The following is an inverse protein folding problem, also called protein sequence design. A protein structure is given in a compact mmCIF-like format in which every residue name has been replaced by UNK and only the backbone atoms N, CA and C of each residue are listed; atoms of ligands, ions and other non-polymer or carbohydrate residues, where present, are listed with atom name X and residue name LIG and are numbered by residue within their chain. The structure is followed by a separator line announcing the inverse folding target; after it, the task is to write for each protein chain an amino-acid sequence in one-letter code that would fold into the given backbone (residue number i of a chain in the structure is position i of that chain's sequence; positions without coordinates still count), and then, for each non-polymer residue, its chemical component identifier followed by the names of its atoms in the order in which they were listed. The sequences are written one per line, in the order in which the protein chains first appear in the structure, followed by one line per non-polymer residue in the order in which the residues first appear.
data_IF_019746090010
#
_entry.id   IF_019746090010
#
_cell.length_a   1.000
_cell.length_b   1.000
_cell.length_c   1.000
_cell.angle_alpha   90.00
_cell.angle_beta   90.00
_cell.angle_gamma   90.00
#
_symmetry.space_group_name_H-M   'P 1'
#
loop_
_entity.id
_entity.type
_entity.pdbx_description
1 polymer ?
#
# COMPACT_ATOMS: atom_id res chain seq x y z
N UNK A 1 -57.57 45.92 -19.27
CA UNK A 1 -56.90 45.73 -17.76
C UNK A 1 -56.32 44.31 -17.72
N UNK A 2 -55.34 44.16 -17.82
CA UNK A 2 -54.05 43.27 -17.47
C UNK A 2 -52.91 43.54 -18.06
N UNK A 3 -52.01 43.06 -17.53
CA UNK A 3 -50.48 44.12 -17.61
C UNK A 3 -49.24 42.83 -18.66
N UNK A 4 -48.51 43.61 -18.97
CA UNK A 4 -47.79 43.11 -19.98
C UNK A 4 -46.45 42.57 -19.01
N UNK A 5 -45.58 41.42 -19.43
CA UNK A 5 -44.45 40.45 -18.94
C UNK A 5 -43.45 40.51 -19.96
N UNK A 6 -42.68 41.31 -19.57
CA UNK A 6 -41.08 41.28 -21.10
C UNK A 6 -40.77 39.76 -20.90
N UNK A 7 -40.64 38.81 -21.85
CA UNK A 7 -39.40 38.17 -22.33
C UNK A 7 -38.13 38.22 -22.46
N UNK A 8 -37.51 37.71 -21.75
CA UNK A 8 -35.97 37.44 -21.77
C UNK A 8 -35.95 36.18 -23.02
N UNK A 9 -34.35 36.37 -24.02
CA UNK A 9 -34.26 35.65 -25.02
C UNK A 9 -33.73 34.26 -24.22
N UNK A 10 -33.82 33.20 -25.47
CA UNK A 10 -33.28 31.98 -25.42
C UNK A 10 -32.22 32.18 -26.27
N UNK A 11 -30.95 31.68 -25.19
CA UNK A 11 -29.25 31.59 -25.89
C UNK A 11 -29.39 30.11 -26.12
N UNK A 12 -29.01 29.51 -26.95
CA UNK A 12 -29.06 28.68 -28.08
C UNK A 12 -27.16 28.28 -27.41
N UNK A 13 -27.22 26.91 -26.70
CA UNK A 13 -25.65 26.54 -26.15
C UNK A 13 -25.46 25.57 -28.07
N UNK A 14 -24.18 26.14 -28.39
CA UNK A 14 -23.49 25.78 -29.44
C UNK A 14 -22.52 25.16 -28.87
N UNK A 15 -22.65 23.69 -28.98
CA UNK A 15 -21.15 22.86 -29.30
C UNK A 15 -20.34 23.02 -29.98
N UNK A 16 -19.50 23.35 -30.25
CA UNK A 16 -18.42 23.16 -31.44
C UNK A 16 -17.00 22.53 -30.73
N UNK A 17 -16.46 21.56 -30.95
CA UNK A 17 -15.37 20.63 -30.55
C UNK A 17 -14.45 21.12 -31.09
N UNK A 18 -13.75 22.25 -30.70
CA UNK A 18 -12.02 22.74 -31.07
C UNK A 18 -11.01 21.83 -30.24
N UNK A 19 -11.32 20.38 -30.98
CA UNK A 19 -9.73 19.95 -30.51
C UNK A 19 -8.28 20.82 -29.96
N UNK A 20 -8.13 20.64 -28.84
CA UNK A 20 -6.97 21.53 -28.06
C UNK A 20 -6.22 20.10 -28.52
N UNK A 21 -5.23 20.62 -28.97
CA UNK A 21 -3.47 20.00 -29.05
C UNK A 21 -3.03 20.12 -27.77
N UNK A 22 -2.50 18.44 -27.48
CA UNK A 22 -2.32 18.19 -25.81
C UNK A 22 -1.04 19.27 -25.28
N UNK A 23 -1.03 19.96 -24.43
CA UNK A 23 -0.09 20.80 -24.20
C UNK A 23 0.21 19.08 -23.11
N UNK A 24 2.07 19.13 -22.53
CA UNK A 24 2.02 18.34 -21.66
C UNK A 24 1.43 18.40 -20.39
N UNK A 25 1.45 17.51 -19.28
CA UNK A 25 0.75 17.83 -18.19
C UNK A 25 1.81 18.69 -17.19
N UNK A 26 1.20 19.69 -17.13
CA UNK A 26 1.85 20.82 -16.30
C UNK A 26 0.92 20.27 -14.91
N UNK A 27 2.13 19.76 -14.00
CA UNK A 27 1.95 19.26 -12.74
C UNK A 27 1.09 20.25 -11.73
N UNK A 28 0.18 20.01 -10.80
CA UNK A 28 -0.67 21.24 -10.27
C UNK A 28 1.03 21.85 -9.53
N UNK A 29 0.73 22.70 -9.05
CA UNK A 29 1.77 23.41 -8.33
C UNK A 29 1.63 22.44 -6.69
N UNK A 30 2.91 22.62 -5.95
CA UNK A 30 2.77 22.01 -4.36
C UNK A 30 1.98 22.77 -3.61
N UNK A 31 1.42 22.34 -2.55
CA UNK A 31 0.63 22.42 -1.58
C UNK A 31 0.61 21.94 -0.59
N UNK A 32 -0.34 22.93 0.60
CA UNK A 32 0.11 22.19 1.66
C UNK A 32 -1.73 22.29 2.10
N UNK A 33 -1.73 21.31 2.71
CA UNK A 33 -3.13 20.67 3.39
C UNK A 33 -2.83 20.68 4.80
N UNK A 34 -4.19 21.29 5.57
CA UNK A 34 -3.69 21.44 7.08
C UNK A 34 -4.48 20.07 7.66
N UNK A 35 -3.94 19.44 8.58
CA UNK A 35 -5.06 18.37 9.05
C UNK A 35 -5.20 18.64 10.97
N UNK A 36 -6.07 18.62 11.35
CA UNK A 36 -6.46 19.28 12.41
C UNK A 36 -7.50 18.56 13.07
N UNK A 37 -8.30 18.40 14.61
CA UNK A 37 -9.06 17.90 15.09
C UNK A 37 -10.02 18.92 15.21
N UNK A 38 -11.16 18.68 15.15
CA UNK A 38 -12.65 19.51 15.01
C UNK A 38 -12.74 20.23 15.71
N UNK A 39 -12.30 20.32 17.16
CA UNK A 39 -12.04 21.64 18.48
C UNK A 39 -10.93 22.39 17.73
N UNK A 40 -10.00 21.89 16.81
CA UNK A 40 -9.22 23.03 16.70
C UNK A 40 -9.13 23.97 15.49
N UNK A 41 -10.64 23.58 15.12
CA UNK A 41 -10.51 24.92 13.99
C UNK A 41 -10.33 25.93 13.80
N UNK A 42 -10.65 26.12 15.12
CA UNK A 42 -9.86 28.02 15.00
C UNK A 42 -7.90 28.18 15.06
N UNK A 43 -7.71 27.41 15.34
CA UNK A 43 -5.79 27.37 15.12
C UNK A 43 -5.45 26.91 13.57
N UNK A 44 -6.66 25.79 13.05
CA UNK A 44 -6.59 25.55 11.60
C UNK A 44 -7.22 26.89 10.73
N UNK A 45 -7.63 27.30 10.83
CA UNK A 45 -7.82 28.67 10.36
C UNK A 45 -7.49 29.54 10.52
N UNK A 46 -6.26 29.81 11.78
CA UNK A 46 -5.30 30.68 11.43
C UNK A 46 -4.38 30.35 11.15
N UNK A 47 -3.67 29.24 11.23
CA UNK A 47 -2.57 28.61 10.61
C UNK A 47 -2.64 28.87 9.14
N UNK A 48 -3.82 28.15 8.38
CA UNK A 48 -4.11 28.76 6.77
C UNK A 48 -3.70 29.96 6.57
N UNK A 49 -4.12 30.96 7.43
CA UNK A 49 -4.38 32.67 7.12
C UNK A 49 -2.55 33.27 7.16
N UNK A 50 -2.02 32.53 8.24
CA UNK A 50 -0.73 33.05 8.21
C UNK A 50 0.23 32.51 7.17
N UNK A 51 0.01 31.15 6.10
CA UNK A 51 0.67 30.55 5.36
C UNK A 51 0.17 31.17 4.14
N UNK A 52 -0.94 31.23 3.65
CA UNK A 52 -1.38 32.28 2.82
C UNK A 52 -0.96 33.51 2.33
N UNK A 53 -0.70 33.88 3.79
CA UNK A 53 0.22 35.64 3.82
C UNK A 53 1.56 35.12 3.25
N UNK A 54 2.18 34.55 3.70
CA UNK A 54 3.25 34.20 3.58
C UNK A 54 3.55 33.23 2.06
N UNK A 55 2.21 33.42 0.77
CA UNK A 55 2.63 32.71 0.03
C UNK A 55 2.13 31.40 -0.74
N UNK A 56 2.40 30.43 0.69
CA UNK A 56 1.72 29.18 0.33
C UNK A 56 0.31 29.33 -0.22
N UNK A 57 0.30 27.55 -1.25
CA UNK A 57 -0.91 27.36 -1.66
C UNK A 57 -1.44 26.61 -0.83
N UNK A 58 -2.84 26.44 0.29
CA UNK A 58 -2.87 26.39 1.18
C UNK A 58 -4.38 25.46 1.24
N UNK A 59 -4.87 23.94 1.67
CA UNK A 59 -6.22 23.75 1.59
C UNK A 59 -6.25 23.02 3.34
N UNK A 60 -7.40 24.20 3.71
CA UNK A 60 -8.09 23.82 4.59
C UNK A 60 -9.65 23.30 4.32
N UNK A 61 -10.42 22.79 5.11
CA UNK A 61 -11.57 21.86 4.59
C UNK A 61 -12.81 22.76 5.07
N UNK A 62 -12.67 23.84 6.09
CA UNK A 62 -13.64 25.05 6.18
C UNK A 62 -13.62 26.14 5.07
N UNK A 63 -12.77 26.25 4.61
CA UNK A 63 -12.57 27.17 3.27
C UNK A 63 -12.75 26.48 1.71
N UNK A 64 -12.88 25.88 1.28
CA UNK A 64 -12.16 25.09 0.53
C UNK A 64 -13.23 23.88 -0.05
N UNK A 65 -14.16 23.41 0.71
CA UNK A 65 -14.97 22.31 0.59
C UNK A 65 -16.44 22.87 -0.25
N UNK A 66 -16.97 21.34 -0.77
CA UNK A 66 -18.07 21.57 -1.42
C UNK A 66 -18.67 20.50 -0.52
N UNK A 67 -20.28 20.42 -0.83
CA UNK A 67 -21.08 19.12 -0.14
C UNK A 67 -20.51 18.00 -1.43
N UNK A 68 -20.05 16.80 -0.27
CA UNK A 68 -19.71 15.79 -1.30
C UNK A 68 -18.45 15.53 -0.99
N UNK A 69 -17.17 16.55 -0.83
CA UNK A 69 -15.63 16.14 -0.36
C UNK A 69 -15.50 15.50 0.10
N UNK A 70 -14.59 14.59 0.13
CA UNK A 70 -14.08 13.70 1.26
C UNK A 70 -12.98 14.17 2.04
N UNK A 71 -12.78 14.05 3.16
CA UNK A 71 -11.46 14.53 3.82
C UNK A 71 -9.98 13.78 3.48
N UNK A 72 -10.44 12.20 3.16
CA UNK A 72 -9.74 10.89 3.23
C UNK A 72 -8.75 11.30 1.45
N UNK A 73 -9.51 11.77 0.71
CA UNK A 73 -9.25 12.00 -0.78
C UNK A 73 -8.40 13.42 -0.66
N UNK A 74 -8.66 14.13 -0.08
CA UNK A 74 -7.85 15.56 -0.20
C UNK A 74 -6.45 15.06 0.87
N UNK A 75 -6.39 14.44 2.28
CA UNK A 75 -5.64 14.63 2.44
C UNK A 75 -4.69 13.20 1.83
N UNK A 76 -4.55 12.21 0.70
CA UNK A 76 -4.24 11.61 -0.19
C UNK A 76 -3.60 12.32 -1.45
N UNK A 77 -4.24 13.12 -2.09
CA UNK A 77 -3.85 14.08 -3.03
C UNK A 77 -2.46 15.14 -2.55
N UNK A 78 -2.63 14.96 -1.19
CA UNK A 78 -1.40 16.09 -0.48
C UNK A 78 -0.17 15.25 -0.30
N UNK A 79 -0.48 14.26 0.05
CA UNK A 79 0.34 12.70 -0.15
C UNK A 79 1.14 12.47 -1.03
N UNK A 80 0.42 12.78 -2.29
CA UNK A 80 0.78 12.81 -3.54
C UNK A 80 2.07 13.90 -4.28
N UNK A 81 1.46 14.93 -3.85
CA UNK A 81 1.59 15.98 -4.85
C UNK A 81 2.12 17.22 -3.71
N UNK A 82 1.85 17.55 -2.72
CA UNK A 82 1.84 18.19 -1.18
C UNK A 82 2.62 17.86 -0.24
N UNK A 83 2.75 18.70 0.81
CA UNK A 83 2.98 18.07 2.19
C UNK A 83 1.94 18.43 3.10
N UNK A 84 1.45 18.06 4.37
CA UNK A 84 0.89 17.96 5.45
C UNK A 84 1.18 18.76 6.89
N UNK A 85 0.87 19.86 7.42
CA UNK A 85 0.75 20.42 8.16
C UNK A 85 -0.33 19.77 9.34
N UNK A 86 0.24 19.24 10.30
CA UNK A 86 -0.26 18.51 10.95
C UNK A 86 -0.35 19.19 12.64
N UNK A 87 -2.02 19.50 12.83
CA UNK A 87 -1.39 20.32 14.24
C UNK A 87 -2.15 19.65 15.39
N UNK A 88 -1.07 18.99 15.93
CA UNK A 88 -0.95 18.53 17.57
C UNK A 88 -1.32 18.66 18.22
N UNK A 89 -2.86 18.39 18.78
CA UNK A 89 -3.41 18.60 19.88
C UNK A 89 -3.86 17.10 20.98
N UNK A 90 -4.69 17.19 22.12
CA UNK A 90 -5.14 16.32 22.98
C UNK A 90 -6.34 15.89 21.99
N UNK A 91 -6.71 16.55 21.36
CA UNK A 91 -8.16 16.37 20.58
C UNK A 91 -7.87 15.85 19.33
N UNK A 92 -6.70 15.74 18.99
CA UNK A 92 -5.84 15.02 17.49
C UNK A 92 -5.65 13.76 17.73
N UNK A 93 -5.13 13.83 18.92
CA UNK A 93 -4.62 12.34 19.74
C UNK A 93 -5.75 11.07 20.89
N UNK A 94 -7.38 11.79 20.65
CA UNK A 94 -8.26 10.91 20.88
C UNK A 94 -8.56 10.11 20.23
N UNK A 95 -8.28 9.07 20.89
CA UNK A 95 -9.12 7.91 19.89
C UNK A 95 -10.44 7.96 19.86
N UNK A 96 -11.01 8.61 20.10
CA UNK A 96 -12.27 8.70 20.26
C UNK A 96 -13.25 9.64 19.12
N UNK A 97 -12.03 10.68 18.68
CA UNK A 97 -12.27 11.55 18.17
C UNK A 97 -11.86 11.66 16.76
N UNK A 98 -10.43 10.80 16.35
CA UNK A 98 -9.88 10.35 15.45
C UNK A 98 -9.89 8.75 15.09
N UNK A 99 -10.38 8.55 13.84
CA UNK A 99 -10.68 7.38 12.84
C UNK A 99 -9.06 6.55 13.07
N UNK A 100 -8.92 5.48 13.27
CA UNK A 100 -7.48 4.95 12.96
C UNK A 100 -7.02 5.16 11.62
N UNK A 101 -8.20 5.38 10.66
CA UNK A 101 -7.46 5.59 8.84
C UNK A 101 -6.71 6.81 8.93
N UNK A 102 -7.08 7.98 9.85
CA UNK A 102 -6.41 8.99 9.73
C UNK A 102 -4.79 9.05 10.31
N UNK A 103 -4.73 7.95 11.67
CA UNK A 103 -3.33 8.39 11.57
C UNK A 103 -2.33 7.52 10.72
N UNK A 104 -3.16 6.54 9.85
CA UNK A 104 -2.32 5.86 9.16
C UNK A 104 -1.66 6.47 7.74
N UNK A 105 -2.61 7.52 7.30
CA UNK A 105 -2.39 8.75 6.59
C UNK A 105 -1.62 10.06 7.01
N UNK A 106 -1.27 9.98 8.24
CA UNK A 106 -0.29 10.93 9.25
C UNK A 106 1.00 10.24 8.93
N UNK A 107 1.07 9.05 9.51
CA UNK A 107 2.27 8.49 9.26
C UNK A 107 3.06 8.04 8.02
N UNK A 108 1.92 7.77 6.96
CA UNK A 108 2.76 7.36 5.57
C UNK A 108 2.82 9.08 4.86
N UNK A 109 3.15 9.69 5.58
CA UNK A 109 3.28 11.39 4.74
C UNK A 109 4.77 11.17 4.89
N UNK A 110 5.40 10.16 5.95
CA UNK A 110 7.04 11.10 6.35
C UNK A 110 7.67 12.26 6.44
N UNK A 111 8.36 12.25 5.18
CA UNK A 111 8.92 13.61 5.06
C UNK A 111 7.97 14.76 4.57
N UNK A 112 7.15 14.66 4.22
CA UNK A 112 6.01 15.50 3.74
C UNK A 112 5.03 16.04 5.26
N UNK A 113 5.39 15.17 6.18
CA UNK A 113 5.28 15.72 7.36
C UNK A 113 5.29 16.71 7.90
N UNK A 114 4.55 17.52 8.24
CA UNK A 114 5.15 19.04 9.15
C UNK A 114 4.51 19.22 10.53
N UNK A 115 4.61 18.62 11.18
CA UNK A 115 4.32 18.36 12.78
C UNK A 115 4.13 19.96 13.55
N UNK A 116 2.84 20.36 14.00
CA UNK A 116 3.38 21.67 14.70
C UNK A 116 1.93 21.72 16.12
N UNK A 117 2.54 22.00 16.59
CA UNK A 117 1.60 21.43 18.44
C UNK A 117 1.30 22.74 18.75
N UNK A 118 0.22 22.62 18.85
CA UNK A 118 -0.75 23.73 19.43
C UNK A 118 -1.36 23.60 20.80
N UNK A 119 -1.19 22.67 21.49
CA UNK A 119 -1.27 22.53 22.84
C UNK A 119 -0.54 21.86 23.69
N UNK A 120 -0.13 21.31 24.80
CA UNK A 120 0.68 20.81 25.85
C UNK A 120 0.39 19.29 25.92
N UNK A 121 -0.44 18.50 24.78
CA UNK A 121 -0.21 17.30 24.88
C UNK A 121 1.16 16.53 24.19
N UNK A 122 1.49 15.55 24.70
CA UNK A 122 2.56 15.22 24.57
C UNK A 122 1.78 14.21 23.13
N UNK A 123 2.69 14.01 22.18
CA UNK A 123 2.95 13.18 21.25
C UNK A 123 2.98 11.42 21.48
N UNK A 124 2.08 10.82 20.81
CA UNK A 124 2.37 9.52 21.42
C UNK A 124 3.59 8.72 20.71
N UNK A 125 3.99 7.73 21.36
CA UNK A 125 5.37 7.65 21.24
C UNK A 125 6.33 7.44 20.15
N UNK A 126 5.49 7.08 18.83
CA UNK A 126 6.05 7.44 17.29
C UNK A 126 6.32 8.15 16.97
N UNK A 127 5.66 9.82 17.57
CA UNK A 127 5.66 10.86 16.79
C UNK A 127 6.50 11.32 17.78
N UNK A 128 7.54 11.12 19.12
CA UNK A 128 8.43 11.77 19.84
C UNK A 128 9.47 11.83 19.13
N UNK A 129 9.91 11.33 18.12
CA UNK A 129 10.92 11.37 17.63
C UNK A 129 10.66 12.36 16.06
N UNK A 130 9.54 12.72 15.97
CA UNK A 130 9.63 14.37 14.96
C UNK A 130 9.78 15.69 15.82
N UNK A 131 10.77 16.42 15.44
CA UNK A 131 10.87 17.72 15.48
C UNK A 131 9.41 18.35 15.32
N UNK A 132 8.49 18.18 16.50
CA UNK A 132 7.23 19.45 16.51
C UNK A 132 7.48 20.55 17.45
N UNK A 133 7.60 21.37 16.22
CA UNK A 133 7.44 22.97 17.09
C UNK A 133 6.03 23.07 17.50
N UNK A 134 6.40 23.84 19.25
CA UNK A 134 5.28 24.57 20.02
C UNK A 134 4.94 25.76 19.31
N UNK A 135 3.33 26.03 18.71
CA UNK A 135 2.71 27.20 19.00
C UNK A 135 1.88 27.35 20.32
N UNK A 136 1.89 26.95 21.10
CA UNK A 136 1.44 26.74 22.52
C UNK A 136 1.80 27.81 23.26
N UNK A 137 0.97 28.40 23.98
CA UNK A 137 2.09 29.60 24.78
C UNK A 137 2.57 30.67 24.26
N UNK A 138 2.65 30.84 22.66
CA UNK A 138 3.35 32.05 22.24
C UNK A 138 2.28 33.07 21.91
N UNK A 139 3.27 34.39 21.84
CA UNK A 139 2.47 35.52 21.42
C UNK A 139 2.10 35.59 19.69
N UNK A 140 1.15 36.13 19.11
CA UNK A 140 0.87 36.26 17.85
C UNK A 140 2.13 35.82 17.28
N UNK A 141 2.95 37.44 16.89
CA UNK A 141 4.13 37.26 16.66
C UNK A 141 5.03 35.66 16.37
N UNK A 142 5.56 35.91 17.57
CA UNK A 142 6.81 34.51 17.97
C UNK A 142 5.61 33.25 17.01
N UNK A 143 4.06 33.14 17.16
CA UNK A 143 3.73 32.01 16.76
C UNK A 143 3.95 31.88 15.34
N UNK A 144 3.71 32.97 14.84
CA UNK A 144 3.67 33.06 13.21
C UNK A 144 5.37 32.68 12.90
N UNK A 145 6.45 33.27 13.33
CA UNK A 145 7.50 33.11 13.29
C UNK A 145 8.04 31.53 13.44
N UNK A 146 7.91 30.82 14.51
CA UNK A 146 7.95 29.54 14.13
C UNK A 146 7.33 28.81 13.81
N UNK A 147 6.18 28.65 13.30
CA UNK A 147 5.10 28.18 12.53
C UNK A 147 5.83 28.11 10.95
N UNK A 148 6.47 29.23 10.54
CA UNK A 148 7.34 29.98 9.23
C UNK A 148 8.23 28.82 8.68
N UNK A 149 9.31 28.85 10.12
CA UNK A 149 9.93 28.25 10.45
C UNK A 149 10.25 26.46 10.43
N UNK A 150 8.99 25.96 10.92
CA UNK A 150 8.93 24.54 10.95
C UNK A 150 8.75 24.06 9.47
N UNK A 151 8.19 25.14 8.58
CA UNK A 151 8.08 25.29 6.78
C UNK A 151 9.70 25.05 6.09
N UNK A 152 10.57 25.87 6.76
CA UNK A 152 11.81 26.34 6.25
C UNK A 152 12.94 25.08 6.57
N UNK A 153 13.41 24.88 5.65
CA UNK A 153 14.51 23.59 5.22
C UNK A 153 15.76 24.09 5.89
N UNK A 154 16.19 23.10 7.09
CA UNK A 154 17.61 23.25 7.90
C UNK A 154 18.48 24.08 7.09
N UNK A 155 18.87 25.41 7.09
CA UNK A 155 20.02 26.11 6.22
C UNK A 155 21.46 25.31 6.48
N UNK A 156 21.91 24.87 6.11
CA UNK A 156 23.65 24.11 6.80
C UNK A 156 24.53 25.49 6.39
N UNK A 157 25.14 25.07 7.40
CA UNK A 157 26.18 26.67 7.07
C UNK A 157 27.10 26.54 6.55
N UNK A 158 26.76 27.62 5.31
CA UNK A 158 27.82 28.09 4.21
C UNK A 158 28.70 28.18 4.32
N UNK A 159 29.62 27.91 5.57
CA UNK A 159 31.42 28.20 5.90
C UNK A 159 31.19 26.83 7.02
N UNK A 160 32.15 25.97 7.09
CA UNK A 160 32.48 25.16 7.13
C UNK A 160 33.08 25.27 9.16
N UNK A 161 31.90 24.64 9.93
CA UNK A 161 31.92 25.24 11.46
C UNK A 161 33.75 24.76 12.09
N UNK A 162 33.85 25.66 12.84
CA UNK A 162 34.98 25.44 13.17
C UNK A 162 35.05 24.16 13.79
N UNK A 163 36.52 23.83 14.10
CA UNK A 163 36.43 22.38 15.41
C UNK A 163 36.43 22.97 16.38
N UNK A 164 35.26 21.99 16.97
CA UNK A 164 35.12 22.34 18.61
C UNK A 164 36.37 22.09 19.42
N UNK A 165 36.73 23.46 20.05
CA UNK A 165 38.13 23.42 20.80
C UNK A 165 39.36 24.14 20.15
N UNK A 166 39.48 24.64 19.05
CA UNK A 166 40.24 25.71 18.73
C UNK A 166 40.17 26.77 19.16
N UNK A 167 40.41 27.43 20.31
CA UNK A 167 40.64 28.94 20.74
C UNK A 167 42.01 29.01 19.64
N UNK A 168 42.41 30.27 18.92
CA UNK A 168 42.91 30.71 17.88
C UNK A 168 44.90 30.25 17.81
N UNK A 169 45.24 29.50 17.40
CA UNK A 169 46.81 30.11 16.55
C UNK A 169 47.31 29.33 15.11
N UNK A 170 47.21 30.13 14.52
CA UNK A 170 48.16 29.97 12.91
C UNK A 170 48.91 28.14 12.54
N UNK A 171 48.97 28.29 11.13
CA UNK A 171 49.76 27.82 10.31
C UNK A 171 50.18 26.25 10.03
N UNK A 172 50.17 25.91 8.89
CA UNK A 172 50.77 25.11 8.14
C UNK A 172 50.47 24.37 7.08
N UNK A 173 50.97 25.09 5.66
CA UNK A 173 51.01 24.00 4.77
C UNK A 173 50.71 23.08 4.01
N UNK A 174 49.76 22.81 2.67
CA UNK A 174 49.64 21.59 1.77
C UNK A 174 51.01 20.69 2.02
N UNK A 175 49.98 19.80 1.45
CA UNK A 175 51.00 18.57 1.05
C UNK A 175 50.06 17.76 -0.16
N UNK A 176 50.04 17.73 -1.33
CA UNK A 176 49.44 16.22 -1.61
C UNK A 176 49.86 15.26 -2.08
N UNK A 177 49.13 13.60 -2.39
CA UNK A 177 49.83 13.07 -2.56
C UNK A 177 48.56 11.98 -3.24
N UNK A 178 48.36 11.80 -4.65
CA UNK A 178 47.32 10.93 -5.09
C UNK A 178 47.93 9.84 -4.69
N UNK A 179 47.21 8.44 -4.83
CA UNK A 179 47.10 7.58 -5.31
C UNK A 179 46.02 6.72 -5.85
N UNK A 180 45.92 5.75 -7.01
CA UNK A 180 45.03 5.81 -8.16
C UNK A 180 44.99 4.08 -7.35
N UNK A 181 43.95 2.86 -7.22
CA UNK A 181 44.18 1.96 -7.42
C UNK A 181 42.99 1.01 -8.22
N UNK A 182 43.56 0.86 -8.91
CA UNK A 182 43.11 -0.01 -10.28
C UNK A 182 41.87 -1.13 -9.24
N UNK A 183 40.53 -1.35 -10.09
CA UNK A 183 39.98 -2.91 -9.58
C UNK A 183 40.12 -3.70 -11.04
N UNK A 184 40.92 -5.00 -10.68
CA UNK A 184 40.64 -6.09 -11.43
C UNK A 184 39.38 -7.02 -11.48
N UNK A 185 38.82 -6.64 -12.69
CA UNK A 185 37.66 -7.82 -13.16
C UNK A 185 37.67 -9.32 -13.50
N UNK A 186 37.17 -9.87 -12.70
CA UNK A 186 37.05 -11.62 -12.79
C UNK A 186 35.99 -12.18 -12.71
N UNK A 187 35.89 -12.44 -14.18
CA UNK A 187 34.78 -13.26 -14.99
C UNK A 187 34.28 -14.53 -14.58
N UNK A 188 32.94 -15.01 -14.35
CA UNK A 188 32.08 -15.85 -13.73
C UNK A 188 31.48 -16.67 -14.66
N UNK A 189 31.28 -17.47 -15.34
CA UNK A 189 30.67 -18.10 -16.19
C UNK A 189 29.60 -18.68 -15.56
N UNK A 190 28.62 -18.21 -17.01
CA UNK A 190 27.17 -18.72 -17.02
C UNK A 190 27.44 -19.82 -17.73
N UNK A 191 26.82 -21.20 -16.98
CA UNK A 191 26.03 -22.62 -17.07
C UNK A 191 24.88 -22.56 -17.65
N UNK A 192 24.77 -22.42 -19.10
CA UNK A 192 22.95 -22.70 -19.68
C UNK A 192 22.43 -24.00 -19.21
N UNK A 193 21.97 -24.21 -17.92
CA UNK A 193 21.02 -25.98 -18.09
C UNK A 193 19.90 -24.95 -18.80
N UNK A 194 19.66 -25.86 -19.76
CA UNK A 194 18.21 -26.55 -20.85
C UNK A 194 17.40 -27.41 -20.23
N UNK A 195 16.63 -27.12 -20.42
CA UNK A 195 15.47 -27.62 -19.30
C UNK A 195 14.98 -28.94 -20.74
N UNK A 196 14.93 -29.99 -20.76
CA UNK A 196 14.21 -31.00 -21.66
C UNK A 196 12.99 -30.18 -21.43
N UNK A 197 11.55 -30.72 -22.52
CA UNK A 197 10.60 -30.48 -22.52
C UNK A 197 9.37 -31.66 -22.24
N UNK A 198 9.04 -31.51 -20.56
CA UNK A 198 8.49 -32.56 -19.98
C UNK A 198 7.38 -32.90 -21.36
N UNK A 199 6.52 -34.13 -21.39
CA UNK A 199 5.60 -34.38 -22.35
C UNK A 199 4.57 -34.67 -21.53
N UNK A 200 3.64 -33.55 -21.60
CA UNK A 200 2.30 -34.50 -21.48
C UNK A 200 1.67 -34.14 -19.83
N UNK A 201 2.13 -33.69 -19.73
CA UNK A 201 1.62 -33.33 -17.97
C UNK A 201 0.44 -32.09 -18.61
N UNK A 202 -0.67 -32.00 -17.69
CA UNK A 202 -1.71 -30.57 -17.64
C UNK A 202 -0.51 -29.36 -17.23
N UNK A 203 -0.22 -28.36 -17.62
CA UNK A 203 -0.02 -27.17 -17.28
C UNK A 203 -0.18 -26.50 -15.89
N UNK A 204 -1.71 -26.88 -15.52
CA UNK A 204 -2.53 -26.32 -14.26
C UNK A 204 -2.65 -27.55 -13.09
N UNK A 205 -1.74 -28.96 -13.27
CA UNK A 205 -2.19 -29.59 -12.35
C UNK A 205 -1.47 -29.64 -11.01
N UNK A 206 -2.67 -29.01 -9.87
CA UNK A 206 -2.17 -28.48 -8.77
C UNK A 206 -2.13 -29.36 -8.04
N UNK A 207 -2.30 -30.47 -8.26
CA UNK A 207 -2.19 -32.09 -7.08
C UNK A 207 -1.06 -32.36 -6.56
N UNK A 208 0.04 -31.87 -6.92
CA UNK A 208 1.44 -31.58 -6.52
C UNK A 208 1.79 -30.58 -5.89
N UNK A 209 0.45 -29.67 -5.75
CA UNK A 209 1.18 -28.61 -5.56
C UNK A 209 0.97 -28.25 -4.04
N UNK A 210 0.67 -27.11 -3.18
CA UNK A 210 0.23 -26.65 -1.73
C UNK A 210 -0.07 -25.41 -1.39
N UNK A 211 -0.93 -24.99 -0.56
CA UNK A 211 -1.72 -23.53 -0.77
C UNK A 211 -1.45 -23.71 1.29
N UNK A 212 -1.29 -21.94 1.32
CA UNK A 212 -1.79 -21.41 2.78
C UNK A 212 -2.54 -20.53 2.65
N UNK A 213 -3.84 -20.73 3.13
CA UNK A 213 -4.47 -19.50 3.67
C UNK A 213 -4.75 -18.60 4.68
N UNK A 214 -4.11 -17.69 4.83
CA UNK A 214 -4.12 -17.13 6.53
C UNK A 214 -4.94 -15.96 6.23
N UNK A 215 -6.04 -15.66 7.36
CA UNK A 215 -7.02 -14.99 7.78
C UNK A 215 -6.90 -14.54 8.86
N UNK A 216 -6.74 -13.13 9.42
CA UNK A 216 -6.85 -12.77 11.06
C UNK A 216 -8.39 -11.88 10.58
N UNK A 217 -9.52 -12.48 11.62
CA UNK A 217 -10.67 -11.80 11.34
C UNK A 217 -11.04 -11.19 12.19
N UNK A 218 -10.47 -11.67 13.58
CA UNK A 218 -10.46 -10.89 15.02
C UNK A 218 -9.70 -10.36 15.52
N UNK A 219 -9.75 -9.28 15.83
CA UNK A 219 -8.19 -8.28 16.66
C UNK A 219 -8.43 -8.11 18.08
N UNK A 220 -7.40 -8.38 19.33
CA UNK A 220 -7.21 -7.36 20.91
C UNK A 220 -7.58 -5.92 20.29
N UNK A 221 -6.71 -5.56 19.65
CA UNK A 221 -6.45 -3.79 19.40
C UNK A 221 -7.21 -3.40 18.24
N UNK A 222 -6.93 -3.96 16.95
CA UNK A 222 -7.02 -3.48 15.69
C UNK A 222 -8.67 -3.42 15.59
N UNK A 223 -9.29 -2.92 14.09
CA UNK A 223 -10.44 -3.19 13.71
C UNK A 223 -10.90 -4.39 13.42
N UNK A 224 -12.13 -5.46 13.74
CA UNK A 224 -12.43 -6.60 12.98
C UNK A 224 -12.84 -6.59 11.64
N UNK A 225 -12.51 -7.92 10.97
CA UNK A 225 -13.16 -8.03 9.59
C UNK A 225 -13.76 -9.77 9.47
N UNK A 226 -14.75 -9.68 10.06
CA UNK A 226 -15.48 -11.07 9.96
C UNK A 226 -15.95 -11.68 8.61
N UNK A 227 -15.49 -10.92 7.76
CA UNK A 227 -15.45 -11.26 6.00
C UNK A 227 -14.43 -11.84 6.05
N UNK A 228 -13.37 -12.14 6.41
CA UNK A 228 -12.11 -12.87 6.04
C UNK A 228 -12.46 -14.49 6.52
N UNK A 229 -13.47 -14.21 7.42
CA UNK A 229 -14.20 -15.75 7.43
C UNK A 229 -14.29 -16.88 6.15
N UNK A 230 -15.48 -16.40 5.60
CA UNK A 230 -15.68 -16.34 4.25
C UNK A 230 -14.77 -16.96 3.41
N UNK A 231 -13.59 -15.90 3.15
CA UNK A 231 -12.71 -15.97 2.33
C UNK A 231 -12.15 -17.10 2.39
N UNK A 232 -11.45 -17.43 3.62
CA UNK A 232 -10.91 -19.04 3.92
C UNK A 232 -11.67 -19.73 3.34
N UNK A 233 -13.18 -20.17 3.93
CA UNK A 233 -13.57 -21.19 3.74
C UNK A 233 -13.70 -21.40 2.52
N UNK A 234 -14.41 -20.15 1.64
CA UNK A 234 -14.36 -20.70 0.42
C UNK A 234 -13.44 -20.74 -0.94
N UNK A 235 -12.23 -19.85 -0.71
CA UNK A 235 -10.94 -20.15 -1.00
C UNK A 235 -10.25 -21.71 -0.86
N UNK A 236 -10.89 -22.18 0.75
CA UNK A 236 -9.88 -23.74 0.70
C UNK A 236 -11.22 -25.02 0.20
N UNK A 237 -12.48 -24.85 -0.28
CA UNK A 237 -13.18 -25.04 -1.12
C UNK A 237 -13.18 -24.99 -2.70
N UNK A 238 -12.25 -23.98 -3.07
CA UNK A 238 -12.21 -23.80 -4.10
C UNK A 238 -10.83 -24.32 -4.85
N UNK A 239 -10.19 -24.41 -3.77
CA UNK A 239 -8.34 -25.00 -4.03
C UNK A 239 -8.61 -26.36 -3.92
N UNK A 240 -9.33 -27.10 -2.91
CA UNK A 240 -9.49 -28.52 -3.37
C UNK A 240 -10.14 -28.85 -4.21
N UNK A 241 -11.17 -28.32 -4.17
CA UNK A 241 -12.32 -29.25 -5.74
C UNK A 241 -12.12 -28.89 -7.13
N UNK A 242 -11.53 -27.12 -7.11
CA UNK A 242 -11.52 -27.05 -8.00
C UNK A 242 -10.01 -27.25 -9.15
N UNK A 243 -8.98 -26.48 -8.01
CA UNK A 243 -7.89 -26.73 -8.27
C UNK A 243 -7.24 -27.83 -7.96
N UNK A 244 -7.68 -29.33 -7.46
CA UNK A 244 -7.29 -30.67 -6.89
C UNK A 244 -6.08 -30.23 -5.92
N UNK A 245 -5.96 -29.51 -5.74
CA UNK A 245 -4.63 -29.38 -4.19
C UNK A 245 -5.20 -30.42 -3.22
N UNK A 246 -4.26 -31.39 -2.83
CA UNK A 246 -4.87 -32.63 -1.88
C UNK A 246 -4.65 -31.40 -0.43
N UNK A 247 -6.07 -32.34 0.28
CA UNK A 247 -6.33 -31.77 1.41
C UNK A 247 -5.43 -31.83 2.74
N UNK A 248 -4.67 -32.54 2.76
CA UNK A 248 -3.48 -32.42 3.60
C UNK A 248 -2.30 -31.19 3.32
N UNK A 249 -2.58 -30.82 1.97
CA UNK A 249 -1.39 -29.64 1.17
C UNK A 249 -2.14 -28.51 0.99
N UNK A 250 -3.23 -27.91 1.58
CA UNK A 250 -4.31 -26.92 1.57
C UNK A 250 -4.39 -26.42 3.45
N UNK A 251 -3.64 -25.88 3.66
CA UNK A 251 -3.24 -25.25 5.07
C UNK A 251 -3.88 -24.02 5.47
N UNK A 252 -5.26 -24.05 6.20
CA UNK A 252 -5.62 -22.68 6.69
C UNK A 252 -5.23 -22.57 8.05
N UNK A 253 -4.88 -21.12 8.06
CA UNK A 253 -4.12 -20.44 9.68
C UNK A 253 -4.93 -19.19 9.88
N UNK A 254 -6.39 -19.90 10.91
CA UNK A 254 -7.36 -19.32 11.19
C UNK A 254 -7.05 -18.23 12.17
N UNK A 255 -7.44 -17.12 11.92
CA UNK A 255 -6.59 -16.15 13.10
C UNK A 255 -5.35 -16.36 14.13
N UNK A 256 -4.35 -16.19 13.43
CA UNK A 256 -3.20 -16.93 14.06
C UNK A 256 -3.10 -15.70 15.66
N UNK A 257 -2.30 -15.60 16.43
CA UNK A 257 -1.98 -14.89 17.34
C UNK A 257 -0.21 -14.80 17.52
N UNK A 258 0.15 -14.92 16.54
CA UNK A 258 1.67 -15.45 16.66
C UNK A 258 2.35 -15.34 14.86
N UNK A 259 3.40 -14.54 14.47
CA UNK A 259 4.04 -14.53 13.09
C UNK A 259 4.90 -15.41 12.76
N UNK A 260 5.11 -16.30 14.22
CA UNK A 260 5.75 -17.58 13.77
C UNK A 260 5.03 -18.78 13.15
N UNK A 261 3.77 -19.01 13.54
CA UNK A 261 2.33 -19.45 13.16
C UNK A 261 2.44 -20.10 11.61
N UNK A 262 2.72 -18.40 11.11
CA UNK A 262 2.05 -18.43 9.87
C UNK A 262 3.37 -18.49 9.03
N UNK A 263 4.27 -18.47 9.37
CA UNK A 263 5.88 -18.48 8.66
C UNK A 263 6.15 -20.21 8.42
N UNK A 264 5.68 -21.00 9.87
CA UNK A 264 5.50 -22.37 10.02
C UNK A 264 4.94 -23.19 8.91
N UNK A 265 3.64 -22.68 8.96
CA UNK A 265 2.95 -22.93 7.87
C UNK A 265 3.22 -22.97 6.11
N UNK A 266 3.72 -22.16 6.02
CA UNK A 266 4.26 -21.40 5.01
C UNK A 266 5.69 -22.62 4.21
N UNK A 267 6.29 -22.73 5.49
CA UNK A 267 7.37 -23.89 5.19
C UNK A 267 7.17 -24.95 4.99
N UNK A 268 5.96 -24.99 5.63
CA UNK A 268 5.70 -26.60 6.14
C UNK A 268 5.00 -26.65 4.47
N UNK A 269 4.02 -26.04 3.58
CA UNK A 269 3.27 -25.91 2.43
C UNK A 269 4.82 -25.86 1.38
N UNK A 270 5.12 -25.03 1.63
CA UNK A 270 6.37 -25.47 0.83
C UNK A 270 7.14 -26.87 0.58
N UNK A 271 7.33 -27.37 1.53
CA UNK A 271 7.85 -28.78 1.82
C UNK A 271 6.67 -30.22 1.29
N UNK A 272 5.85 -29.34 1.15
CA UNK A 272 4.73 -30.59 0.68
C UNK A 272 4.77 -30.69 -0.91
N UNK A 273 5.12 -29.21 -1.49
CA UNK A 273 5.04 -29.07 -2.96
C UNK A 273 6.29 -30.38 -3.79
N UNK A 274 6.09 -30.08 -4.98
CA UNK A 274 6.82 -31.46 -5.82
C UNK A 274 8.04 -30.89 -5.72
N UNK A 275 9.04 -31.28 -5.69
CA UNK A 275 10.41 -30.92 -5.67
C UNK A 275 10.60 -30.34 -7.43
N UNK A 276 11.39 -29.14 -7.76
CA UNK A 276 11.39 -28.56 -8.53
C UNK A 276 10.86 -27.89 -9.80
N UNK A 277 9.66 -28.51 -9.29
CA UNK A 277 8.06 -28.37 -10.73
C UNK A 277 6.81 -28.18 -9.42
N UNK A 278 6.80 -28.47 -8.71
CA UNK A 278 5.28 -28.16 -7.45
C UNK A 278 4.75 -26.37 -7.60
N UNK A 279 3.95 -26.20 -7.41
CA UNK A 279 3.45 -24.99 -7.44
C UNK A 279 3.20 -24.62 -6.03
N UNK A 280 3.11 -23.57 -5.59
CA UNK A 280 3.06 -22.98 -3.84
C UNK A 280 2.26 -21.19 -4.19
N UNK A 281 1.07 -22.03 -3.65
CA UNK A 281 -0.44 -20.42 -3.45
C UNK A 281 -0.07 -19.89 -1.93
N UNK A 282 0.44 -18.83 -1.89
CA UNK A 282 0.05 -18.11 -0.49
C UNK A 282 -0.72 -16.93 -0.28
N UNK A 283 -2.03 -17.20 0.15
CA UNK A 283 -3.07 -15.61 0.64
C UNK A 283 -2.77 -15.38 1.84
N UNK A 284 -3.09 -14.58 1.95
CA UNK A 284 -2.86 -13.43 2.93
C UNK A 284 -4.42 -12.06 3.21
N UNK A 285 -5.10 -12.92 4.50
CA UNK A 285 -5.85 -11.18 4.42
C UNK A 285 -5.76 -10.34 6.01
N UNK A 286 -6.28 -9.29 6.13
CA UNK A 286 -6.08 -8.95 7.20
C UNK A 286 -5.61 -7.75 7.17
N UNK A 287 -5.15 -6.56 8.13
CA UNK A 287 -4.56 -5.51 8.04
C UNK A 287 -2.79 -5.55 8.01
N UNK A 288 -2.54 -4.63 7.09
CA UNK A 288 -1.21 -4.45 6.22
C UNK A 288 -0.50 -3.04 6.83
N UNK A 289 0.06 -1.97 7.05
CA UNK A 289 1.03 -1.10 7.61
C UNK A 289 2.35 -1.14 6.96
N UNK A 290 2.61 0.29 6.61
CA UNK A 290 4.63 0.30 6.22
C UNK A 290 5.01 0.32 7.27
N UNK A 291 5.99 0.01 7.82
CA UNK A 291 6.55 0.01 8.42
C UNK A 291 7.57 1.60 8.56
N UNK A 292 6.95 2.81 9.73
CA UNK A 292 7.17 3.88 9.73
C UNK A 292 8.79 4.69 9.07
N UNK A 293 9.78 3.77 9.41
CA UNK A 293 11.15 4.02 9.17
C UNK A 293 11.72 3.36 7.64
N UNK A 294 11.43 2.36 7.69
CA UNK A 294 11.67 1.50 6.07
C UNK A 294 10.41 1.27 5.17
N UNK A 295 9.33 1.71 5.16
CA UNK A 295 8.72 1.53 4.45
C UNK A 295 7.80 0.31 3.96
N UNK A 296 8.52 -1.03 4.75
CA UNK A 296 8.49 -2.26 4.54
C UNK A 296 6.96 -2.47 4.64
N UNK A 297 6.20 -3.52 4.07
CA UNK A 297 4.57 -3.96 4.53
C UNK A 297 5.09 -4.73 5.71
N UNK A 298 4.38 -4.55 6.54
CA UNK A 298 4.08 -5.57 8.01
C UNK A 298 2.45 -5.93 7.73
N UNK A 299 2.07 -6.94 8.14
CA UNK A 299 0.73 -7.82 7.75
C UNK A 299 0.91 -8.42 9.62
N UNK A 300 -0.71 -8.22 9.89
CA UNK A 300 -1.36 -8.36 11.16
C UNK A 300 -1.08 -9.77 11.42
N UNK A 301 -1.36 -9.78 12.48
CA UNK A 301 -2.00 -11.32 13.54
C UNK A 301 -3.23 -10.68 14.45
N UNK A 302 -3.80 -11.41 15.19
CA UNK A 302 -4.94 -10.96 16.12
C UNK A 302 -4.09 -10.21 17.03
N UNK A 303 -3.28 -11.00 17.67
CA UNK A 303 -2.81 -10.19 18.94
C UNK A 303 -1.51 -8.84 18.59
N UNK A 304 -1.64 -8.08 17.09
CA UNK A 304 -0.61 -6.88 16.31
C UNK A 304 -1.39 -5.85 17.45
N UNK A 305 -0.49 -5.14 17.80
CA UNK A 305 -1.12 -3.89 18.48
C UNK A 305 -0.68 -2.47 17.75
N UNK A 306 -2.03 -1.72 17.79
CA UNK A 306 -1.28 -0.32 16.95
C UNK A 306 -0.11 -0.16 17.54
N UNK A 307 1.18 0.59 17.03
CA UNK A 307 2.18 0.83 17.14
C UNK A 307 3.54 0.40 17.27
N UNK A 308 3.20 -0.89 18.08
CA UNK A 308 3.96 -2.24 18.46
C UNK A 308 4.47 -2.27 17.13
N UNK A 309 5.20 -2.04 16.32
CA UNK A 309 5.21 -3.08 15.30
C UNK A 309 6.37 -4.33 14.84
N UNK A 310 7.17 -4.21 16.17
CA UNK A 310 7.33 -5.49 16.44
C UNK A 310 6.34 -6.81 16.72
N UNK A 311 5.61 -6.56 16.81
CA UNK A 311 3.87 -7.78 17.03
C UNK A 311 3.31 -7.91 15.53
N UNK A 312 3.94 -7.03 14.51
CA UNK A 312 3.38 -7.85 12.85
C UNK A 312 4.46 -8.58 12.19
N UNK A 313 4.25 -9.10 11.53
CA UNK A 313 4.71 -10.56 10.50
C UNK A 313 5.20 -9.19 9.31
N UNK A 314 6.80 -9.03 9.60
CA UNK A 314 7.16 -8.20 8.21
C UNK A 314 7.06 -9.14 6.65
N UNK A 315 6.60 -8.87 5.48
CA UNK A 315 6.09 -9.32 4.22
C UNK A 315 7.76 -9.77 3.88
N UNK A 316 8.76 -9.60 4.26
CA UNK A 316 10.06 -9.77 3.49
C UNK A 316 10.55 -11.35 4.53
N UNK A 317 10.02 -11.46 5.94
CA UNK A 317 10.20 -12.90 6.19
C UNK A 317 8.84 -14.18 5.86
N UNK A 318 7.60 -13.33 4.98
CA UNK A 318 6.84 -14.48 3.70
C UNK A 318 7.11 -14.83 2.78
N UNK A 319 8.48 -13.30 2.27
CA UNK A 319 9.42 -13.63 1.25
C UNK A 319 10.15 -15.13 0.86
N UNK A 320 10.71 -14.56 2.22
CA UNK A 320 12.28 -15.58 2.45
C UNK A 320 11.91 -16.87 2.87
N UNK A 321 10.83 -17.44 3.31
CA UNK A 321 9.96 -18.81 3.73
C UNK A 321 9.64 -19.45 2.62
N UNK A 322 8.91 -18.70 1.37
CA UNK A 322 8.65 -18.71 0.14
C UNK A 322 9.69 -18.64 -0.71
N UNK A 323 10.25 -18.20 -0.80
CA UNK A 323 11.81 -18.44 -2.31
C UNK A 323 13.03 -19.78 -1.26
N UNK A 324 12.65 -20.40 -0.03
CA UNK A 324 13.22 -21.56 0.71
C UNK A 324 12.45 -22.65 -0.33
N UNK A 325 10.91 -22.43 -0.55
CA UNK A 325 10.35 -24.11 -1.10
C UNK A 325 10.72 -24.03 -2.03
N UNK A 326 10.96 -25.56 -2.24
CA UNK A 326 11.03 -26.10 -3.32
C UNK A 326 10.32 -25.70 -5.06
N UNK A 327 9.09 -25.38 -4.77
CA UNK A 327 7.98 -24.95 -5.99
C UNK A 327 9.19 -23.98 -6.91
N UNK A 328 8.81 -24.25 -7.81
CA UNK A 328 9.06 -23.87 -9.12
C UNK A 328 8.26 -22.50 -9.40
N UNK A 329 6.91 -22.30 -9.12
CA UNK A 329 5.62 -21.42 -9.60
C UNK A 329 5.34 -20.99 -8.42
N UNK A 330 5.15 -19.50 -7.93
CA UNK A 330 4.52 -19.11 -6.42
C UNK A 330 3.54 -18.21 -6.80
N UNK A 331 2.78 -18.31 -6.58
CA UNK A 331 1.26 -17.49 -6.39
C UNK A 331 1.05 -16.64 -4.98
N UNK A 332 1.38 -15.17 -4.65
CA UNK A 332 1.11 -14.51 -3.52
C UNK A 332 0.30 -13.27 -3.59
N UNK A 333 -0.89 -13.82 -2.83
CA UNK A 333 -2.44 -13.16 -2.96
C UNK A 333 -2.12 -12.41 -1.54
N UNK A 334 -2.22 -10.99 -1.60
CA UNK A 334 -2.54 -10.10 -0.25
C UNK A 334 -3.54 -9.61 -0.12
N UNK A 335 -4.32 -9.33 0.59
CA UNK A 335 -5.64 -9.02 1.12
C UNK A 335 -5.83 -8.09 1.89
N UNK A 336 -5.05 -7.13 1.87
CA UNK A 336 -4.60 -5.90 3.02
C UNK A 336 -4.46 -4.91 2.44
N UNK A 337 -4.96 -3.63 3.67
CA UNK A 337 -4.84 -2.36 3.40
C UNK A 337 -3.50 -1.97 3.47
N UNK A 338 -2.73 -0.89 2.06
CA UNK A 338 -1.32 -0.76 1.89
C UNK A 338 -0.62 -1.41 1.13
N UNK A 339 -0.85 -2.78 0.51
CA UNK A 339 -0.28 -3.54 0.17
C UNK A 339 0.55 -3.45 -1.49
N UNK A 340 0.28 -2.15 -1.53
CA UNK A 340 1.22 -1.33 -2.94
C UNK A 340 2.78 -0.92 -2.40
N UNK A 341 2.58 -0.50 -1.26
CA UNK A 341 3.94 0.24 -0.90
C UNK A 341 5.04 -0.51 -0.71
N UNK A 342 4.87 -2.54 -0.35
CA UNK A 342 5.37 -3.55 -0.16
C UNK A 342 5.82 -3.71 -1.66
N UNK A 343 5.53 -3.60 -2.56
CA UNK A 343 5.70 -3.64 -4.46
C UNK A 343 7.03 -2.22 -4.14
N UNK A 344 6.59 -1.19 -3.59
CA UNK A 344 7.67 -0.21 -4.09
C UNK A 344 9.49 -0.81 -3.20
N UNK A 345 9.08 -1.61 -1.83
CA UNK A 345 10.35 -1.93 -0.80
C UNK A 345 10.89 -2.66 -1.72
N UNK A 346 10.72 -2.62 -2.56
CA UNK A 346 10.96 -4.48 -3.46
C UNK A 346 11.84 -3.75 -5.23
N UNK A 347 11.59 -1.84 -5.22
CA UNK A 347 12.02 -1.28 -5.95
C UNK A 347 13.59 -0.50 -5.85
N UNK A 348 14.77 -0.58 -6.77
CA UNK A 348 16.28 -0.77 -6.26
C UNK A 348 16.70 0.27 -5.42
N UNK A 349 16.01 1.03 -4.69
CA UNK A 349 16.85 2.13 -4.16
C UNK A 349 17.71 2.06 -2.88
N UNK A 350 17.64 0.95 -1.86
CA UNK A 350 19.13 0.62 -1.38
C UNK A 350 18.66 -1.44 -0.78
N UNK A 351 19.16 -2.20 -0.59
CA UNK A 351 19.41 -3.60 -0.71
C UNK A 351 18.36 -4.57 -0.61
N UNK A 352 17.17 -4.36 -1.28
CA UNK A 352 16.35 -5.12 -1.83
C UNK A 352 17.03 -6.52 -1.93
N UNK A 353 15.95 -7.62 -1.25
CA UNK A 353 16.18 -9.00 -1.25
C UNK A 353 16.06 -9.44 -2.67
N UNK A 354 16.80 -10.32 -3.37
CA UNK A 354 17.28 -10.59 -4.27
C UNK A 354 15.56 -11.31 -5.10
N UNK A 355 15.01 -10.64 -6.02
CA UNK A 355 13.92 -11.02 -6.58
C UNK A 355 13.57 -12.60 -6.49
N UNK A 356 12.76 -13.18 -6.44
CA UNK A 356 12.15 -14.52 -6.12
C UNK A 356 12.29 -15.22 -7.93
N UNK A 357 12.09 -15.81 -8.55
CA UNK A 357 11.96 -16.43 -9.08
C UNK A 357 10.71 -16.72 -9.70
N UNK A 358 9.85 -17.25 -10.42
CA UNK A 358 8.57 -17.81 -10.60
C UNK A 358 8.04 -17.03 -9.64
N UNK A 359 7.74 -15.98 -9.35
CA UNK A 359 6.62 -15.32 -8.61
C UNK A 359 5.29 -14.59 -8.98
N UNK A 360 4.50 -14.88 -8.92
CA UNK A 360 3.32 -13.26 -8.94
C UNK A 360 3.10 -12.82 -7.40
N UNK A 361 2.77 -12.36 -7.52
CA UNK A 361 2.33 -11.61 -6.56
C UNK A 361 1.59 -10.34 -6.92
N UNK A 362 -0.04 -10.32 -6.27
CA UNK A 362 -1.17 -9.82 -6.62
C UNK A 362 -1.63 -9.08 -5.10
N UNK A 363 -2.13 -7.97 -5.35
CA UNK A 363 -2.12 -6.90 -4.04
C UNK A 363 -3.78 -6.22 -4.01
N UNK A 364 -4.31 -6.29 -2.80
CA UNK A 364 -6.11 -5.82 -3.16
C UNK A 364 -6.49 -4.39 -3.64
N UNK A 365 -5.22 -3.81 -3.71
CA UNK A 365 -4.77 -2.15 -3.87
C UNK A 365 -3.76 -1.16 -3.59
N UNK A 366 -3.61 -0.23 -3.96
CA UNK A 366 -2.55 0.12 -3.71
C UNK A 366 -1.63 1.27 -2.63
N UNK A 367 -0.53 1.67 -2.92
CA UNK A 367 -0.15 1.86 -1.33
C UNK A 367 -1.00 3.21 -0.79
N UNK A 368 -1.92 3.87 -1.97
CA UNK A 368 -2.54 4.95 -1.30
C UNK A 368 -4.19 4.56 -1.17
N UNK A 369 -4.57 3.39 -1.60
CA UNK A 369 -5.60 3.27 -1.48
C UNK A 369 -6.35 2.17 -0.26
N UNK A 370 -7.36 2.35 0.56
CA UNK A 370 -8.41 1.16 1.38
C UNK A 370 -8.66 0.56 0.57
N UNK A 371 -8.46 -0.72 1.24
CA UNK A 371 -9.11 -2.08 0.45
C UNK A 371 -10.60 -2.10 1.68
N UNK A 372 -11.56 -2.80 0.69
CA UNK A 372 -13.01 -2.13 1.14
C UNK A 372 -13.69 -3.51 1.81
N UNK A 373 -13.88 -3.81 3.06
CA UNK A 373 -14.90 -4.85 3.11
C UNK A 373 -16.45 -4.29 3.68
N UNK A 374 -16.92 -4.64 2.14
CA UNK A 374 -18.66 -3.52 2.49
C UNK A 374 -18.93 -4.76 3.68
N UNK A 375 -19.93 -4.12 4.64
CA UNK A 375 -20.50 -4.10 6.16
C UNK A 375 -21.21 -5.57 5.74
N UNK A 376 -21.72 -6.45 5.90
CA UNK A 376 -22.37 -7.63 6.05
C UNK A 376 -22.40 -8.82 5.07
N UNK A 377 -21.62 -8.37 4.14
CA UNK A 377 -20.89 -9.60 2.86
C UNK A 377 -20.20 -10.47 3.61
N UNK A 378 -20.32 -11.81 3.00
CA UNK A 378 -20.14 -12.60 2.83
C UNK A 378 -18.01 -12.74 2.84
N UNK A 379 -17.90 -12.05 1.79
CA UNK A 379 -16.32 -11.72 1.72
C UNK A 379 -15.74 -10.57 1.82
N UNK A 380 -14.47 -10.13 1.56
CA UNK A 380 -13.85 -8.38 1.30
C UNK A 380 -14.28 -8.73 -0.01
N UNK A 381 -14.33 -7.24 -0.73
CA UNK A 381 -14.88 -7.13 -1.96
C UNK A 381 -13.28 -7.73 -2.74
N UNK A 382 -12.30 -7.89 -2.78
CA UNK A 382 -11.32 -8.04 -3.49
C UNK A 382 -11.23 -9.88 -3.37
N UNK A 383 -11.58 -10.14 -2.23
CA UNK A 383 -11.84 -12.32 -2.30
C UNK A 383 -13.15 -11.99 -3.14
N UNK A 384 -14.26 -11.58 -3.26
CA UNK A 384 -15.42 -11.36 -4.23
C UNK A 384 -15.08 -11.76 -5.12
N UNK A 385 -14.16 -10.89 -5.88
CA UNK A 385 -13.94 -10.56 -7.48
C UNK A 385 -13.34 -11.32 -7.76
N UNK A 386 -12.04 -12.24 -6.76
CA UNK A 386 -11.30 -13.07 -6.95
C UNK A 386 -11.77 -14.64 -6.88
N UNK A 387 -12.85 -14.54 -6.26
CA UNK A 387 -13.87 -16.08 -6.77
C UNK A 387 -15.05 -15.80 -7.58
N UNK A 388 -15.02 -14.59 -8.14
CA UNK A 388 -16.10 -14.48 -9.20
C UNK A 388 -15.23 -14.99 -10.39
N UNK A 389 -14.25 -14.53 -10.75
CA UNK A 389 -13.10 -14.94 -11.52
C UNK A 389 -13.13 -16.48 -11.75
N UNK A 390 -12.72 -17.00 -10.91
CA UNK A 390 -12.79 -18.43 -10.53
C UNK A 390 -13.50 -19.17 -10.73
N UNK A 391 -14.61 -18.72 -10.51
CA UNK A 391 -16.02 -19.33 -10.47
C UNK A 391 -16.85 -19.68 -11.52
N UNK A 392 -16.73 -18.69 -12.07
CA UNK A 392 -17.53 -17.99 -13.64
C UNK A 392 -17.02 -17.85 -14.49
N UNK A 393 -15.24 -17.82 -14.22
CA UNK A 393 -14.57 -17.52 -15.37
C UNK A 393 -14.50 -16.14 -16.33
N UNK A 394 -13.81 -15.77 -17.09
CA UNK A 394 -13.74 -14.42 -17.88
C UNK A 394 -14.37 -14.61 -18.73
N UNK A 395 -14.63 -13.75 -19.63
CA UNK A 395 -15.28 -13.07 -20.49
C UNK A 395 -14.59 -13.01 -21.59
N UNK A 396 -14.16 -13.57 -22.35
CA UNK A 396 -13.48 -13.22 -23.56
C UNK A 396 -11.42 -13.41 -23.09
N UNK A 397 -11.52 -14.30 -22.32
CA UNK A 397 -10.18 -14.10 -21.49
C UNK A 397 -9.71 -16.18 -22.58
N UNK A 398 -8.53 -16.34 -22.21
CA UNK A 398 -7.92 -17.25 -22.27
C UNK A 398 -8.75 -18.65 -21.95
N UNK A 399 -8.52 -20.04 -22.61
CA UNK A 399 -9.40 -21.16 -22.01
C UNK A 399 -8.64 -21.67 -21.01
N UNK A 400 -7.09 -21.53 -20.71
CA UNK A 400 -7.37 -21.91 -19.36
C UNK A 400 -6.68 -20.24 -18.19
N UNK A 401 -7.38 -20.37 -17.33
CA UNK A 401 -6.46 -19.01 -16.59
C UNK A 401 -5.15 -18.87 -15.71
N UNK A 402 -4.56 -17.99 -16.34
CA UNK A 402 -3.40 -18.12 -15.83
C UNK A 402 -3.10 -16.83 -14.68
N UNK A 403 -2.14 -17.10 -13.99
CA UNK A 403 -2.29 -15.30 -12.86
C UNK A 403 -2.54 -14.45 -13.40
N UNK A 404 -1.76 -13.91 -14.76
CA UNK A 404 -2.48 -12.59 -15.33
C UNK A 404 -3.33 -12.46 -15.85
N UNK A 405 -4.02 -13.53 -16.75
CA UNK A 405 -5.40 -13.34 -16.90
C UNK A 405 -6.44 -12.90 -15.52
N UNK A 406 -5.93 -14.08 -14.19
CA UNK A 406 -6.81 -13.97 -13.10
C UNK A 406 -6.70 -12.03 -12.53
N UNK A 407 -5.43 -11.84 -12.78
CA UNK A 407 -4.83 -10.48 -12.30
C UNK A 407 -6.25 -9.60 -12.59
N UNK A 408 -6.26 -9.55 -14.64
CA UNK A 408 -7.00 -8.82 -15.69
C UNK A 408 -8.23 -8.83 -15.02
N UNK A 409 -8.93 -9.84 -15.26
CA UNK A 409 -10.01 -10.21 -14.62
C UNK A 409 -10.70 -9.95 -13.55
N UNK A 410 -10.26 -9.99 -12.31
CA UNK A 410 -10.40 -9.06 -11.56
C UNK A 410 -10.07 -7.76 -10.71
N UNK A 411 -9.10 -6.98 -11.76
CA UNK A 411 -9.64 -5.62 -12.01
C UNK A 411 -10.64 -5.13 -12.75
N UNK A 412 -11.33 -6.46 -13.45
CA UNK A 412 -12.34 -5.80 -14.61
C UNK A 412 -13.12 -5.76 -13.43
N UNK A 413 -13.58 -6.96 -12.66
CA UNK A 413 -15.02 -7.06 -11.58
C UNK A 413 -14.61 -5.55 -10.47
N UNK A 414 -13.63 -5.59 -10.18
CA UNK A 414 -12.95 -4.04 -9.17
C UNK A 414 -13.22 -2.81 -9.84
N UNK A 415 -13.43 -2.56 -11.15
CA UNK A 415 -14.02 -1.35 -11.94
C UNK A 415 -15.02 -1.52 -12.05
N UNK A 416 -15.77 -2.48 -12.51
CA UNK A 416 -16.99 -2.67 -12.77
C UNK A 416 -18.01 -2.36 -11.55
N UNK A 417 -17.65 -2.37 -10.25
CA UNK A 417 -18.37 -2.04 -9.34
C UNK A 417 -17.93 -0.80 -8.04
N UNK A 418 -16.71 -0.57 -9.11
CA UNK A 418 -16.38 0.95 -7.84
C UNK A 418 -15.26 0.59 -7.34
N UNK A 419 -15.01 -0.60 -6.94
CA UNK A 419 -13.80 -0.68 -5.96
C UNK A 419 -12.57 -0.96 -6.45
N UNK A 420 -12.03 -1.06 -5.08
CA UNK A 420 -10.10 -0.71 -5.29
C UNK A 420 -9.70 -1.38 -6.59
N UNK A 421 -8.60 -0.87 -7.02
CA UNK A 421 -7.77 -1.12 -7.94
C UNK A 421 -6.33 -2.09 -7.88
N UNK A 422 -7.04 -3.42 -7.42
CA UNK A 422 -5.60 -4.47 -7.32
C UNK A 422 -4.55 -4.15 -8.35
N UNK A 423 -3.13 -4.39 -7.49
CA UNK A 423 -1.66 -4.04 -8.22
C UNK A 423 -1.64 -5.71 -8.20
N UNK A 424 -0.45 -5.77 -9.24
CA UNK A 424 0.48 -6.41 -9.35
C UNK A 424 2.06 -6.35 -9.70
N UNK A 425 3.02 -7.04 -8.96
CA UNK A 425 4.25 -7.54 -9.06
C UNK A 425 4.25 -8.88 -10.05
N UNK A 426 5.35 -9.31 -11.45
CA UNK A 426 5.72 -9.81 -12.08
C UNK A 426 7.23 -9.96 -11.76
N UNK A 427 7.76 -11.27 -11.44
CA UNK A 427 8.94 -11.41 -11.98
C UNK A 427 9.36 -12.94 -12.89
N UNK A 428 9.98 -12.40 -13.50
CA UNK A 428 10.59 -13.55 -15.32
C UNK A 428 9.33 -14.26 -15.71
N UNK A 429 9.07 -15.37 -15.66
CA UNK A 429 8.05 -15.99 -16.25
C UNK A 429 6.98 -16.21 -15.69
N UNK A 430 6.71 -15.31 -14.49
CA UNK A 430 5.22 -15.29 -13.25
C UNK A 430 3.76 -15.08 -13.74
N UNK A 431 3.53 -14.99 -15.17
CA UNK A 431 2.74 -14.54 -15.69
C UNK A 431 2.17 -15.81 -16.34
N UNK A 432 2.65 -16.60 -16.40
CA UNK A 432 2.83 -17.91 -16.78
C UNK A 432 2.01 -19.10 -15.93
N UNK A 433 2.02 -18.65 -14.90
CA UNK A 433 1.46 -19.71 -13.70
C UNK A 433 -0.04 -20.17 -13.96
N UNK A 434 0.03 -21.33 -14.53
CA UNK A 434 -1.36 -22.06 -15.19
C UNK A 434 -2.36 -22.83 -13.48
N UNK A 435 -3.82 -21.78 -13.60
CA UNK A 435 -4.35 -22.01 -12.76
C UNK A 435 -5.52 -22.76 -12.60
N UNK A 436 -6.16 -22.73 -13.28
CA UNK A 436 -7.80 -23.66 -13.85
C UNK A 436 -8.13 -23.37 -15.07
N UNK A 437 -8.37 -24.44 -15.89
CA UNK A 437 -9.66 -23.69 -16.76
C UNK A 437 -10.80 -23.04 -16.74
N UNK A 438 -11.03 -22.15 -17.66
CA UNK A 438 -11.66 -20.73 -17.39
C UNK A 438 -12.88 -21.21 -17.66
N UNK A 439 -13.97 -21.70 -17.06
CA UNK A 439 -15.30 -21.58 -17.19
C UNK A 439 -15.98 -21.29 -18.02
N UNK A 440 -15.79 -20.57 -18.31
CA UNK A 440 -16.30 -19.04 -19.37
C UNK A 440 -16.86 -20.24 -20.94
N UNK A 441 -15.51 -20.99 -21.14
CA UNK A 441 -15.16 -21.48 -22.47
C UNK A 441 -16.29 -22.93 -22.36
N UNK A 442 -16.54 -23.54 -20.76
CA UNK A 442 -17.24 -24.97 -20.39
C UNK A 442 -18.61 -25.29 -20.59
N UNK A 443 -19.44 -23.95 -21.21
CA UNK A 443 -20.79 -24.09 -21.62
C UNK A 443 -21.66 -24.21 -19.64
N UNK A 444 -22.52 -23.89 -20.23
CA UNK A 444 -23.11 -24.79 -18.76
C UNK A 444 -22.83 -26.30 -18.42
N UNK A 445 -23.08 -26.34 -17.36
CA UNK A 445 -22.77 -27.64 -16.62
C UNK A 445 -24.57 -28.13 -16.98
N UNK A 446 -24.84 -29.22 -17.77
CA UNK A 446 -25.76 -29.97 -17.55
C UNK A 446 -25.96 -30.67 -16.46
N UNK A 447 -26.54 -29.92 -15.29
CA UNK A 447 -26.87 -30.99 -14.14
C UNK A 447 -27.79 -31.79 -14.83
N UNK A 448 -27.12 -33.11 -14.81
CA UNK A 448 -27.65 -34.91 -14.94
C UNK A 448 -28.42 -35.34 -14.51
N UNK A 449 -29.13 -34.90 -14.04
CA UNK A 449 -30.86 -35.66 -13.66
C UNK A 449 -30.71 -36.61 -11.96
#
# INVERSE_FOLDING_TARGET
MRPEFTRLPRAQSSWGHRLGRGTQGEADPPFLFISYAEPDGAWAEWVAWQLQEAGFQVQLDRWTWQAGDNQKIKLNRALENGQVVALFSAAYFDPRCSTEDHWAAVLAAGDRLIPVRIDEAEPPILLKPLLAPSLYGLDHESARRELLKALSAPTAPQSRPPFPGSGGAAAATATTASTSATASTAAGRQGRFRLAPSQGRDPADWSTGACVLVGVHTYQELSDRPAIRGNLEDLSRLLTASFGIAQDHCIVVDNPHDPRTVIDAIQRAGRATAFRSGMLLVYYAGHGVPHPRTGQLLLSVSDSRAFAFHTFLPFDHIREAIAASPATQRLVIIDCCYSGRGLDALSPAEPALPPIEGTFLMASSSATELSLSPAGKPHTAFTEALLDVLERGLPGGPPLLDAEALFEGVRRVCAARDWPEPQRQVRNNGHRIPLIPNRWHLGPQSDAV
#
